data_IF_630651583274
#
_entry.id   IF_630651583274
#
_cell.length_a   1.000
_cell.length_b   1.000
_cell.length_c   1.000
_cell.angle_alpha   90.00
_cell.angle_beta   90.00
_cell.angle_gamma   90.00
#
_symmetry.space_group_name_H-M   'P 1'
#
loop_
_entity.id
_entity.type
_entity.pdbx_description
1 polymer ?
#
# COMPACT_ATOMS: atom_id res chain seq x y z
N UNK A 1 -1.48 -13.76 9.45
CA UNK A 1 -0.68 -12.17 9.77
C UNK A 1 -0.05 -12.02 8.60
N UNK A 2 -0.17 -11.48 7.82
CA UNK A 2 0.81 -11.24 6.25
C UNK A 2 2.27 -11.60 6.21
N UNK A 3 2.60 -12.31 5.29
CA UNK A 3 4.31 -13.67 5.21
C UNK A 3 5.07 -12.53 5.20
N UNK A 4 5.19 -11.79 6.37
CA UNK A 4 6.43 -10.91 6.43
C UNK A 4 7.75 -11.94 6.93
N UNK A 5 8.92 -11.97 6.49
CA UNK A 5 9.89 -12.59 7.23
C UNK A 5 9.68 -11.89 8.87
N UNK A 6 10.22 -13.27 9.85
CA UNK A 6 10.51 -12.44 10.95
C UNK A 6 11.75 -12.03 11.61
N UNK A 7 12.68 -11.91 10.62
CA UNK A 7 13.82 -10.72 10.62
C UNK A 7 13.46 -9.41 10.07
N UNK A 8 12.37 -9.35 8.96
CA UNK A 8 11.76 -7.86 8.24
C UNK A 8 11.32 -7.20 10.41
N UNK A 9 10.38 -8.37 10.51
CA UNK A 9 9.46 -7.95 11.62
C UNK A 9 10.06 -7.09 12.93
N UNK A 10 11.20 -8.34 13.10
CA UNK A 10 12.30 -7.73 14.18
C UNK A 10 13.07 -6.64 14.11
N UNK A 11 13.70 -6.26 12.58
CA UNK A 11 14.04 -4.95 12.26
C UNK A 11 13.26 -3.74 12.48
N UNK A 12 12.14 -3.81 11.71
CA UNK A 12 10.63 -3.04 11.99
C UNK A 12 10.57 -2.47 13.23
N UNK A 13 10.16 -3.28 13.93
CA UNK A 13 10.02 -3.51 15.55
C UNK A 13 11.33 -2.76 16.13
N UNK A 14 12.22 -3.21 16.07
CA UNK A 14 13.22 -2.33 16.78
C UNK A 14 13.84 -0.66 16.15
N UNK A 15 13.40 -0.64 14.95
CA UNK A 15 13.68 0.52 14.47
C UNK A 15 12.39 1.50 14.95
N UNK A 16 10.89 1.56 15.51
CA UNK A 16 9.44 2.39 15.60
C UNK A 16 10.12 2.23 17.52
N UNK A 17 11.08 1.73 18.11
CA UNK A 17 10.83 1.67 19.80
C UNK A 17 9.81 0.83 20.27
N UNK A 18 9.20 -0.19 19.62
CA UNK A 18 8.45 -1.10 20.12
C UNK A 18 8.79 -2.56 20.98
N UNK A 19 7.98 -3.43 21.78
CA UNK A 19 8.00 -3.79 22.75
C UNK A 19 7.70 -5.59 21.40
N UNK A 20 6.98 -5.37 20.36
CA UNK A 20 5.91 -6.19 19.54
C UNK A 20 5.42 -5.47 18.54
N UNK A 21 5.16 -6.35 17.68
CA UNK A 21 4.92 -5.68 16.41
C UNK A 21 3.87 -6.82 15.03
N UNK A 22 3.18 -6.82 14.61
CA UNK A 22 2.10 -7.39 14.25
C UNK A 22 1.54 -6.54 13.10
N UNK A 23 1.55 -7.26 11.44
CA UNK A 23 0.77 -6.23 10.19
C UNK A 23 -0.18 -7.97 10.60
N UNK A 24 -1.47 -6.71 10.14
CA UNK A 24 -2.87 -6.87 9.65
C UNK A 24 -2.92 -7.93 8.18
N UNK A 25 -3.69 -8.66 8.58
CA UNK A 25 -3.72 -9.38 6.82
C UNK A 25 -4.32 -8.81 6.14
N UNK A 26 -3.99 -8.55 4.18
CA UNK A 26 -5.01 -7.44 3.72
C UNK A 26 -6.49 -8.98 3.38
N UNK A 27 -6.63 -10.02 3.75
CA UNK A 27 -7.98 -10.50 4.00
C UNK A 27 -8.59 -10.09 5.53
N UNK A 28 -7.70 -10.24 6.41
CA UNK A 28 -8.70 -9.84 7.60
C UNK A 28 -9.05 -7.96 7.44
N UNK A 29 -8.21 -7.29 7.39
CA UNK A 29 -8.80 -6.07 6.60
C UNK A 29 -9.99 -5.94 5.65
N UNK A 30 -10.02 -6.73 4.82
CA UNK A 30 -11.43 -6.93 4.17
C UNK A 30 -12.22 -7.54 5.01
N UNK A 31 -12.45 -8.21 5.76
CA UNK A 31 -13.54 -9.53 6.56
C UNK A 31 -13.92 -7.88 7.36
N UNK A 32 -13.02 -7.34 7.74
CA UNK A 32 -12.97 -6.28 9.20
C UNK A 32 -14.38 -5.14 8.52
N UNK A 33 -13.62 -4.74 6.95
CA UNK A 33 -14.44 -3.80 6.62
C UNK A 33 -16.14 -4.28 6.64
N UNK A 34 -16.20 -4.96 6.34
CA UNK A 34 -17.17 -5.82 5.59
C UNK A 34 -17.48 -5.41 4.17
N UNK A 35 -16.56 -4.63 3.77
CA UNK A 35 -16.82 -4.73 1.75
C UNK A 35 -16.32 -5.62 1.10
N UNK A 36 -16.97 -6.46 -0.39
CA UNK A 36 -16.12 -7.48 -0.79
C UNK A 36 -14.92 -6.77 -1.44
N UNK A 37 -14.00 -8.19 -1.64
CA UNK A 37 -12.94 -7.59 -1.90
C UNK A 37 -12.96 -6.81 -3.57
N UNK A 38 -13.58 -7.09 -4.34
CA UNK A 38 -14.37 -6.57 -5.57
C UNK A 38 -14.59 -5.29 -5.56
N UNK A 39 -15.44 -4.77 -4.58
CA UNK A 39 -15.71 -3.43 -4.31
C UNK A 39 -14.56 -2.74 -3.24
N UNK A 40 -13.66 -3.16 -2.81
CA UNK A 40 -12.30 -2.37 -1.88
C UNK A 40 -11.33 -2.41 -2.47
N UNK A 41 -10.75 -0.89 -3.30
CA UNK A 41 -9.36 -0.45 -3.32
C UNK A 41 -8.23 -1.45 -2.04
N UNK A 42 -7.81 -2.20 -2.53
CA UNK A 42 -6.42 -2.84 -1.86
C UNK A 42 -5.20 -2.16 -2.37
N UNK A 43 -5.21 -1.16 -3.52
CA UNK A 43 -3.67 -1.16 -3.85
C UNK A 43 -2.79 -0.37 -3.63
N UNK A 44 -2.99 0.30 -2.19
CA UNK A 44 -1.78 0.57 -1.17
C UNK A 44 -1.29 -0.49 -0.62
N UNK A 45 -2.10 -1.52 -0.54
CA UNK A 45 -1.48 -2.94 0.34
C UNK A 45 -0.88 -4.09 -0.62
N UNK A 46 -1.37 -3.94 -1.71
CA UNK A 46 -0.89 -4.94 -2.65
C UNK A 46 -0.56 -4.61 -4.57
N UNK A 47 -0.55 -3.10 -4.71
CA UNK A 47 -0.26 -2.85 -6.10
C UNK A 47 -1.13 -2.94 -6.96
N UNK A 48 -2.26 -3.84 -6.30
CA UNK A 48 -3.43 -3.94 -7.39
C UNK A 48 -4.43 -2.86 -8.00
N UNK A 49 -4.37 -2.15 -8.58
CA UNK A 49 -5.55 -1.11 -8.93
C UNK A 49 -6.93 -1.87 -9.62
N UNK A 50 -7.91 -1.58 -9.09
CA UNK A 50 -9.15 -2.03 -9.25
C UNK A 50 -9.33 -1.48 -10.47
N UNK A 51 -9.03 -0.12 -11.01
CA UNK A 51 -9.28 0.66 -12.38
C UNK A 51 -8.38 0.79 -12.89
N UNK A 52 -8.30 0.69 -14.53
CA UNK A 52 -6.92 0.96 -15.72
C UNK A 52 -6.40 2.61 -15.38
N UNK A 53 -7.33 3.67 -14.76
CA UNK A 53 -6.94 4.82 -14.83
C UNK A 53 -6.33 5.19 -13.63
N UNK A 54 -6.61 4.31 -12.37
CA UNK A 54 -5.76 4.19 -10.73
C UNK A 54 -4.58 3.91 -11.61
N UNK A 55 -4.31 2.75 -12.30
CA UNK A 55 -3.02 2.29 -12.08
C UNK A 55 -2.29 3.01 -13.56
N UNK A 56 -2.87 3.93 -14.66
CA UNK A 56 -2.66 5.21 -15.28
C UNK A 56 -1.67 6.27 -14.24
N UNK A 57 -2.68 6.67 -13.26
CA UNK A 57 -2.23 7.60 -12.33
C UNK A 57 -1.48 7.30 -11.35
N UNK A 58 -0.74 6.22 -11.06
CA UNK A 58 0.20 5.48 -10.40
C UNK A 58 1.31 5.49 -11.42
N UNK A 59 1.58 4.83 -12.38
CA UNK A 59 2.35 5.15 -13.25
C UNK A 59 2.95 6.32 -13.29
N UNK A 60 2.09 7.68 -13.91
CA UNK A 60 2.83 9.08 -14.07
C UNK A 60 2.92 9.23 -12.17
N UNK A 61 2.44 9.25 -11.44
CA UNK A 61 3.45 9.58 -9.87
C UNK A 61 4.88 8.90 -9.75
N UNK A 62 5.28 7.77 -10.06
CA UNK A 62 5.92 7.35 -10.40
C UNK A 62 7.11 7.77 -10.79
N UNK A 63 6.98 7.87 -12.67
CA UNK A 63 7.75 8.85 -13.22
C UNK A 63 8.31 10.31 -13.02
N UNK A 64 7.26 10.72 -12.32
CA UNK A 64 7.35 12.00 -11.51
C UNK A 64 8.20 12.20 -10.61
N UNK A 65 7.86 11.40 -9.64
CA UNK A 65 9.22 10.93 -9.17
C UNK A 65 10.56 10.98 -9.06
N UNK A 66 10.40 9.63 -9.86
CA UNK A 66 12.07 9.40 -10.81
C UNK A 66 12.29 10.25 -11.19
N UNK A 67 11.90 11.78 -11.71
CA UNK A 67 12.30 13.02 -12.13
C UNK A 67 12.46 14.11 -11.42
N UNK A 68 12.14 14.21 -10.53
CA UNK A 68 11.64 15.38 -8.87
C UNK A 68 11.39 15.85 -9.58
N UNK A 69 9.69 15.46 -9.88
CA UNK A 69 8.80 16.42 -10.41
C UNK A 69 7.81 16.55 -9.13
N UNK A 70 7.20 17.55 -8.61
CA UNK A 70 6.68 17.59 -7.69
C UNK A 70 5.01 17.80 -7.78
N UNK A 71 4.14 17.28 -7.11
CA UNK A 71 2.79 17.47 -7.29
C UNK A 71 2.29 16.35 -7.59
N UNK A 72 0.66 16.61 -7.32
CA UNK A 72 -0.63 15.20 -7.81
C UNK A 72 -0.17 15.07 -8.61
N UNK A 73 -0.63 13.34 -9.61
CA UNK A 73 -0.54 12.88 -10.85
C UNK A 73 -1.76 13.58 -11.57
N UNK A 74 -2.80 13.65 -11.01
CA UNK A 74 -4.00 14.30 -11.76
C UNK A 74 -4.00 16.02 -11.45
N UNK A 75 -3.23 16.78 -11.14
CA UNK A 75 -3.21 17.89 -11.41
C UNK A 75 -2.31 18.20 -12.72
N UNK A 76 -3.16 19.07 -13.53
CA UNK A 76 -2.95 19.33 -14.69
C UNK A 76 -1.53 20.51 -14.18
N UNK A 77 -0.32 20.76 -14.57
CA UNK A 77 0.70 21.86 -14.49
C UNK A 77 0.18 22.53 -15.93
#
# INVERSE_FOLDING_TARGET
SGDVPPEVLAKITKEIGADSLKYQSVKGLIDAIGIPAEGLCTACLTGKYPTPMGKKLYMKAWDDYNKGIKGRAYSCG
#
